data_IF_638567242974
#
_entry.id   IF_638567242974
#
_cell.length_a   1.000
_cell.length_b   1.000
_cell.length_c   1.000
_cell.angle_alpha   90.00
_cell.angle_beta   90.00
_cell.angle_gamma   90.00
#
_symmetry.space_group_name_H-M   'P 1'
#
loop_
_entity.id
_entity.type
_entity.pdbx_description
1 polymer ?
#
# COMPACT_ATOMS: atom_id res chain seq x y z
N UNK A 1 5.19 23.63 -12.10
CA UNK A 1 5.25 23.57 -13.23
C UNK A 1 5.64 23.27 -14.59
N UNK A 2 4.49 22.92 -15.43
CA UNK A 2 5.06 21.78 -16.71
C UNK A 2 5.15 22.62 -17.94
N UNK A 3 5.87 22.21 -18.68
CA UNK A 3 5.99 22.09 -19.88
C UNK A 3 6.21 21.23 -20.94
N UNK A 4 5.52 21.06 -21.58
CA UNK A 4 5.32 19.35 -22.55
C UNK A 4 5.70 19.67 -24.03
N UNK A 5 5.99 18.79 -24.99
CA UNK A 5 5.86 18.95 -26.34
C UNK A 5 5.77 17.73 -26.83
N UNK A 6 4.62 17.08 -27.58
CA UNK A 6 4.39 16.13 -28.17
C UNK A 6 3.97 15.43 -29.46
N UNK A 7 4.22 14.65 -30.12
CA UNK A 7 3.80 14.74 -31.28
C UNK A 7 3.56 13.31 -31.88
N UNK A 8 2.58 13.28 -32.73
CA UNK A 8 1.86 11.63 -32.63
C UNK A 8 1.64 11.51 -34.11
N UNK A 9 1.51 10.22 -34.68
CA UNK A 9 1.61 10.49 -36.16
C UNK A 9 1.45 8.67 -36.68
N UNK A 10 1.34 8.84 -37.79
CA UNK A 10 0.59 7.11 -38.22
C UNK A 10 1.74 7.25 -39.61
N UNK A 11 2.56 5.95 -39.75
CA UNK A 11 3.34 5.81 -40.62
C UNK A 11 3.10 4.11 -40.86
N UNK A 12 3.81 3.92 -42.59
CA UNK A 12 4.15 2.88 -42.85
C UNK A 12 5.15 2.07 -42.49
N UNK A 13 4.68 0.95 -41.96
CA UNK A 13 6.50 0.12 -41.48
C UNK A 13 6.05 -1.02 -42.04
N UNK A 14 7.28 -1.41 -43.29
CA UNK A 14 7.05 -2.96 -43.98
C UNK A 14 4.75 -3.21 -44.39
N UNK A 15 4.39 -2.37 -44.69
CA UNK A 15 3.32 -2.69 -45.36
C UNK A 15 1.92 -2.65 -44.15
N UNK A 16 2.59 -2.48 -42.73
CA UNK A 16 1.81 -2.14 -41.47
C UNK A 16 1.66 -0.95 -41.47
N UNK A 17 0.34 -0.57 -41.13
CA UNK A 17 -0.21 0.64 -40.66
C UNK A 17 0.18 1.00 -38.96
N UNK A 18 1.48 1.45 -38.85
CA UNK A 18 1.64 1.55 -37.39
C UNK A 18 1.79 2.65 -37.16
N UNK A 19 1.20 3.26 -35.74
CA UNK A 19 1.20 4.74 -34.71
C UNK A 19 1.97 4.89 -33.86
N UNK A 20 2.60 6.40 -33.89
CA UNK A 20 3.73 6.32 -32.66
C UNK A 20 3.23 7.70 -32.18
N UNK A 21 3.92 7.66 -30.82
CA UNK A 21 3.93 9.09 -30.04
C UNK A 21 5.27 9.09 -29.76
N UNK A 22 5.85 10.39 -29.70
CA UNK A 22 6.62 10.30 -28.64
C UNK A 22 7.02 12.26 -27.72
N UNK A 23 7.85 12.33 -27.13
CA UNK A 23 7.30 13.40 -26.53
C UNK A 23 8.52 13.96 -25.45
N UNK A 24 8.69 15.21 -24.85
CA UNK A 24 9.75 15.73 -24.23
C UNK A 24 9.03 16.50 -23.12
N UNK A 25 9.26 16.35 -21.94
CA UNK A 25 8.46 17.14 -21.03
C UNK A 25 9.77 17.60 -20.04
N UNK A 26 9.05 18.83 -19.48
CA UNK A 26 9.97 19.53 -18.26
C UNK A 26 8.47 19.83 -17.18
N UNK A 27 9.34 19.47 -15.94
CA UNK A 27 8.16 19.28 -14.50
C UNK A 27 9.63 20.41 -13.54
N UNK A 28 8.63 20.91 -12.76
CA UNK A 28 9.06 21.34 -11.76
C UNK A 28 8.35 21.47 -10.49
N UNK A 29 8.78 20.89 -9.35
CA UNK A 29 7.96 20.81 -8.14
C UNK A 29 8.13 21.39 -7.34
N UNK A 30 7.40 22.26 -6.47
CA UNK A 30 7.88 22.80 -5.32
C UNK A 30 6.81 22.29 -4.26
N UNK A 31 7.18 22.09 -2.85
CA UNK A 31 6.16 21.72 -2.00
C UNK A 31 7.17 22.61 -0.32
N UNK A 32 5.36 23.52 0.08
CA UNK A 32 5.73 23.79 1.88
C UNK A 32 4.93 23.23 2.35
N UNK A 33 5.50 22.49 3.74
CA UNK A 33 4.37 22.15 4.70
C UNK A 33 4.59 22.95 5.95
N UNK A 34 3.57 24.57 6.69
CA UNK A 34 3.84 25.17 7.37
C UNK A 34 3.51 24.32 8.40
N UNK A 35 3.90 23.83 9.81
CA UNK A 35 2.94 23.43 11.12
C UNK A 35 2.32 24.77 11.40
N UNK A 36 1.74 24.79 12.61
CA UNK A 36 1.25 25.96 13.62
C UNK A 36 2.40 26.56 14.18
N UNK A 37 2.10 27.34 14.61
CA UNK A 37 3.39 28.11 14.71
C UNK A 37 3.55 27.88 16.60
N UNK A 38 3.02 27.81 17.03
CA UNK A 38 3.07 26.60 18.84
C UNK A 38 3.95 25.24 18.22
N UNK A 39 3.09 24.54 17.19
CA UNK A 39 3.82 23.57 17.31
C UNK A 39 5.20 23.51 16.73
N UNK A 40 5.48 24.50 15.67
CA UNK A 40 6.82 24.93 15.45
C UNK A 40 7.54 25.45 16.25
N UNK A 41 7.43 26.11 17.75
CA UNK A 41 8.26 26.59 18.60
C UNK A 41 8.33 25.70 19.95
N UNK A 42 7.42 24.17 19.90
CA UNK A 42 7.30 23.29 20.68
C UNK A 42 6.70 23.97 21.74
N UNK A 43 5.88 24.80 21.34
CA UNK A 43 4.63 25.31 22.61
C UNK A 43 3.49 24.36 22.66
N UNK A 44 2.94 23.81 21.85
CA UNK A 44 2.18 22.91 21.93
C UNK A 44 1.95 21.39 22.28
N UNK A 45 0.62 21.27 23.18
CA UNK A 45 1.09 19.84 23.62
C UNK A 45 1.53 18.43 23.27
N UNK A 46 1.35 18.57 21.80
CA UNK A 46 2.08 17.76 21.15
C UNK A 46 3.42 17.47 21.17
N UNK A 47 4.18 16.95 19.84
CA UNK A 47 5.34 16.78 19.54
C UNK A 47 5.59 18.08 18.79
N UNK A 48 6.88 18.63 18.55
CA UNK A 48 7.70 19.78 17.72
C UNK A 48 7.24 18.68 16.69
N UNK A 49 6.98 19.92 15.23
CA UNK A 49 7.09 19.93 13.73
C UNK A 49 7.82 20.92 13.16
N UNK A 50 8.95 20.61 12.48
CA UNK A 50 9.45 21.85 11.95
C UNK A 50 8.85 21.88 10.48
N UNK A 51 8.81 22.54 9.92
CA UNK A 51 9.08 23.33 8.41
C UNK A 51 9.33 22.18 7.36
N UNK A 52 8.63 22.23 6.56
CA UNK A 52 8.96 20.81 5.50
C UNK A 52 9.25 21.90 3.75
N UNK A 53 10.40 22.03 3.28
CA UNK A 53 10.21 22.82 2.12
C UNK A 53 11.36 22.37 1.41
N UNK A 54 11.01 22.06 0.33
CA UNK A 54 11.53 21.14 -0.81
C UNK A 54 11.42 21.33 -2.19
N UNK A 55 12.47 21.13 -3.62
CA UNK A 55 11.95 21.09 -4.34
C UNK A 55 12.85 20.54 -5.18
N UNK A 56 12.07 20.40 -6.91
CA UNK A 56 12.73 18.85 -7.36
C UNK A 56 12.69 19.42 -9.11
N UNK A 57 12.98 18.93 -9.86
CA UNK A 57 12.75 18.93 -11.28
C UNK A 57 13.39 17.83 -11.93
N UNK A 58 12.32 17.66 -13.17
CA UNK A 58 12.35 16.20 -14.23
C UNK A 58 12.44 17.06 -15.37
N UNK A 59 13.29 15.83 -16.33
CA UNK A 59 13.43 16.31 -17.73
C UNK A 59 13.13 15.21 -17.98
N UNK A 60 11.97 14.65 -19.01
CA UNK A 60 11.34 13.48 -19.41
C UNK A 60 11.98 13.60 -20.95
N UNK A 61 12.04 12.00 -21.55
CA UNK A 61 11.90 11.72 -23.03
C UNK A 61 11.13 10.70 -22.83
N UNK A 62 10.11 10.67 -24.03
CA UNK A 62 9.09 9.26 -24.02
C UNK A 62 9.02 8.89 -25.68
N UNK A 63 8.92 8.08 -25.70
CA UNK A 63 8.63 7.47 -27.36
C UNK A 63 7.59 6.27 -26.86
N UNK A 64 6.26 6.08 -27.62
CA UNK A 64 5.46 4.77 -28.20
C UNK A 64 5.60 4.63 -29.33
N UNK A 65 5.13 3.15 -29.35
CA UNK A 65 5.13 2.66 -30.98
C UNK A 65 3.89 1.19 -30.42
N UNK A 66 2.75 1.39 -31.57
CA UNK A 66 1.62 1.07 -31.57
C UNK A 66 1.68 0.00 -33.57
N UNK A 67 2.11 -1.50 -33.43
CA UNK A 67 1.75 -2.01 -34.76
C UNK A 67 1.00 -3.14 -35.09
N UNK A 68 -0.17 -3.01 -35.59
CA UNK A 68 -1.22 -3.76 -36.00
C UNK A 68 -0.13 -4.91 -37.25
N UNK A 69 0.51 -6.22 -36.40
CA UNK A 69 1.07 -7.36 -36.72
C UNK A 69 0.35 -7.99 -37.89
N UNK A 70 -0.66 -8.49 -37.64
CA UNK A 70 -1.87 -9.26 -38.41
C UNK A 70 -3.16 -8.60 -38.27
N UNK A 71 -3.62 -9.02 -39.33
CA UNK A 71 -5.40 -8.56 -39.81
C UNK A 71 -5.97 -9.53 -40.37
N UNK A 72 -7.27 -9.62 -40.51
CA UNK A 72 -7.64 -10.82 -41.33
C UNK A 72 -7.31 -12.05 -41.15
N UNK A 73 -6.92 -12.78 -40.42
CA UNK A 73 -6.20 -14.42 -40.40
C UNK A 73 -7.26 -15.01 -40.09
N UNK A 74 -7.53 -16.30 -40.12
CA UNK A 74 -7.99 -17.17 -39.17
C UNK A 74 -7.72 -17.57 -37.60
N UNK A 75 -8.85 -17.00 -37.10
CA UNK A 75 -8.03 -17.19 -35.14
C UNK A 75 -6.64 -16.22 -35.04
N UNK A 76 -6.69 -15.16 -36.04
CA UNK A 76 -6.18 -14.36 -35.80
C UNK A 76 -6.56 -13.06 -36.16
N UNK A 77 -7.59 -12.02 -35.95
CA UNK A 77 -8.37 -11.18 -36.77
C UNK A 77 -7.78 -9.80 -36.64
N UNK A 78 -7.55 -9.84 -35.63
CA UNK A 78 -6.17 -9.08 -35.08
C UNK A 78 -4.93 -9.21 -34.01
N UNK A 79 -3.94 -8.88 -34.48
CA UNK A 79 -2.84 -9.17 -33.38
C UNK A 79 -2.48 -7.69 -33.39
N UNK A 80 -1.97 -6.76 -32.24
CA UNK A 80 -1.68 -5.48 -32.15
C UNK A 80 -0.40 -5.66 -31.14
N UNK A 81 0.93 -5.47 -31.27
CA UNK A 81 1.82 -5.33 -30.48
C UNK A 81 2.25 -3.73 -29.87
N UNK A 82 2.17 -2.86 -28.63
CA UNK A 82 2.64 -2.29 -28.51
C UNK A 82 3.83 -2.07 -27.47
N UNK A 83 4.58 -0.90 -27.39
CA UNK A 83 5.81 -0.96 -26.79
C UNK A 83 6.26 0.27 -26.74
N UNK A 84 6.13 0.69 -25.08
CA UNK A 84 6.73 2.24 -24.61
C UNK A 84 8.23 2.36 -24.28
N UNK A 85 9.01 3.15 -24.14
CA UNK A 85 10.32 3.60 -23.21
C UNK A 85 10.21 5.23 -22.67
N UNK A 86 10.05 5.04 -21.40
CA UNK A 86 10.53 6.52 -21.10
C UNK A 86 11.61 6.35 -20.47
N UNK A 87 12.62 8.05 -20.56
CA UNK A 87 13.50 8.42 -19.57
C UNK A 87 13.27 9.69 -19.18
N UNK A 88 13.21 9.87 -17.53
CA UNK A 88 13.20 10.71 -16.66
C UNK A 88 14.79 11.22 -15.89
N UNK A 89 15.17 11.99 -16.28
CA UNK A 89 16.61 12.71 -15.39
C UNK A 89 15.64 13.75 -14.47
N UNK A 90 16.16 13.16 -12.97
CA UNK A 90 15.52 13.85 -11.63
C UNK A 90 16.71 14.49 -11.46
N UNK A 91 16.46 15.82 -10.66
CA UNK A 91 17.45 16.71 -9.92
C UNK A 91 17.73 16.00 -8.40
N UNK A 92 17.07 15.08 -8.07
CA UNK A 92 16.83 14.40 -6.57
C UNK A 92 17.65 12.80 -7.13
N UNK A 93 16.94 12.05 -7.52
CA UNK A 93 17.07 10.91 -7.62
C UNK A 93 17.74 10.20 -8.93
N UNK A 94 18.26 11.45 -9.73
CA UNK A 94 19.11 10.51 -11.05
C UNK A 94 18.40 10.35 -11.97
N UNK A 95 19.06 9.48 -12.97
CA UNK A 95 18.20 8.85 -14.16
C UNK A 95 17.13 7.81 -13.53
N UNK A 96 16.06 7.55 -14.16
CA UNK A 96 15.26 6.35 -14.04
C UNK A 96 15.06 6.19 -15.24
N UNK A 97 13.97 4.98 -15.86
CA UNK A 97 13.78 4.35 -16.94
C UNK A 97 12.61 3.85 -16.79
N UNK A 98 11.48 3.66 -17.26
CA UNK A 98 10.19 2.68 -17.55
C UNK A 98 10.04 1.95 -18.84
N UNK A 99 9.52 0.94 -18.73
CA UNK A 99 9.66 0.27 -20.55
C UNK A 99 8.04 -0.63 -20.28
N UNK A 100 7.54 -0.30 -21.18
CA UNK A 100 6.00 -1.44 -21.50
C UNK A 100 6.01 -2.18 -23.01
N UNK A 101 5.86 -3.63 -22.62
CA UNK A 101 5.62 -4.03 -23.60
C UNK A 101 4.09 -4.89 -23.40
N UNK A 102 3.27 -4.64 -24.73
CA UNK A 102 1.82 -5.50 -24.71
C UNK A 102 1.55 -6.25 -26.10
N UNK A 103 0.39 -6.92 -25.81
CA UNK A 103 -0.04 -7.85 -27.02
C UNK A 103 -1.13 -7.75 -26.76
N UNK A 104 -2.46 -7.06 -27.86
CA UNK A 104 -3.77 -7.76 -27.99
C UNK A 104 -3.66 -8.64 -29.05
N UNK A 105 -4.49 -9.42 -28.67
CA UNK A 105 -5.10 -10.87 -29.68
C UNK A 105 -6.44 -10.81 -29.99
N UNK A 106 -6.98 -10.06 -31.00
CA UNK A 106 -8.60 -10.73 -31.51
C UNK A 106 -7.95 -11.65 -32.16
N UNK A 107 -8.73 -13.32 -31.10
CA UNK A 107 -8.89 -14.50 -31.87
C UNK A 107 -10.06 -14.33 -32.87
N UNK A 108 -11.03 -14.14 -32.31
CA UNK A 108 -12.19 -14.06 -33.48
C UNK A 108 -13.33 -12.88 -32.46
N UNK A 109 -14.49 -12.74 -32.95
CA UNK A 109 -15.44 -11.85 -32.35
C UNK A 109 -15.99 -11.88 -31.14
N UNK A 110 -15.52 -13.23 -30.67
CA UNK A 110 -16.24 -13.59 -29.69
C UNK A 110 -14.70 -13.80 -28.19
N UNK A 111 -13.59 -13.84 -28.66
CA UNK A 111 -12.44 -13.76 -27.77
C UNK A 111 -11.18 -13.02 -27.87
N UNK A 112 -10.61 -12.55 -26.98
CA UNK A 112 -9.54 -11.77 -27.11
C UNK A 112 -8.95 -11.82 -25.95
N UNK A 113 -7.59 -11.78 -26.41
CA UNK A 113 -6.51 -12.07 -25.27
C UNK A 113 -5.79 -10.42 -25.11
N UNK A 114 -5.19 -10.01 -24.07
CA UNK A 114 -4.32 -9.43 -23.74
C UNK A 114 -3.16 -9.81 -23.07
N UNK A 115 -2.04 -9.17 -22.99
CA UNK A 115 -1.07 -9.24 -21.84
C UNK A 115 0.26 -8.05 -22.77
N UNK A 116 -0.12 -7.56 -21.14
CA UNK A 116 1.51 -6.48 -20.64
C UNK A 116 2.21 -6.84 -19.68
N UNK A 117 3.69 -6.60 -20.18
CA UNK A 117 5.02 -6.73 -19.42
C UNK A 117 5.17 -5.70 -18.95
N UNK A 118 5.28 -4.48 -18.02
CA UNK A 118 6.15 -3.46 -18.27
C UNK A 118 7.12 -3.07 -16.54
N UNK A 119 7.71 -2.60 -16.71
CA UNK A 119 8.84 -1.82 -15.95
C UNK A 119 8.42 -0.53 -15.65
N UNK A 120 7.98 0.03 -14.28
CA UNK A 120 7.77 1.81 -13.80
C UNK A 120 8.90 2.15 -12.70
N UNK A 121 8.57 3.13 -12.32
CA UNK A 121 9.78 3.69 -11.73
C UNK A 121 8.71 4.56 -10.39
N UNK A 122 9.03 5.24 -9.34
CA UNK A 122 8.59 5.97 -8.55
C UNK A 122 9.85 6.88 -7.75
N UNK A 123 10.20 7.92 -8.64
CA UNK A 123 10.95 8.88 -7.62
C UNK A 123 10.62 8.98 -5.90
N UNK A 124 11.51 9.59 -5.04
CA UNK A 124 10.88 10.01 -4.15
C UNK A 124 10.22 11.16 -3.76
N UNK A 125 9.05 11.54 -3.09
CA UNK A 125 8.44 12.80 -3.28
C UNK A 125 9.03 14.03 -2.26
N UNK A 126 8.72 15.03 -2.06
CA UNK A 126 9.22 16.00 -1.50
C UNK A 126 8.88 15.85 -0.20
N UNK A 127 7.99 15.00 0.21
CA UNK A 127 7.86 14.71 1.71
C UNK A 127 9.29 13.62 2.07
N UNK A 128 9.43 12.90 1.34
CA UNK A 128 10.25 11.46 1.88
C UNK A 128 11.66 12.50 1.28
N UNK A 129 12.18 12.96 0.83
CA UNK A 129 13.51 13.88 0.51
C UNK A 129 13.41 14.96 2.05
N UNK A 130 12.58 15.84 2.00
CA UNK A 130 12.83 16.81 2.84
C UNK A 130 11.67 16.98 3.92
N UNK A 131 10.68 16.20 4.39
CA UNK A 131 10.66 16.58 6.22
C UNK A 131 11.65 16.47 6.88
N UNK A 132 11.14 17.93 7.09
CA UNK A 132 12.21 18.19 8.53
C UNK A 132 12.09 16.89 9.63
N UNK A 133 13.08 17.19 10.78
CA UNK A 133 13.16 15.80 11.51
C UNK A 133 12.11 16.60 12.98
N UNK A 134 10.66 15.87 12.50
CA UNK A 134 9.85 15.62 13.84
C UNK A 134 10.16 15.30 15.15
N UNK A 135 10.22 15.87 15.97
CA UNK A 135 10.08 14.90 17.56
C UNK A 135 8.70 13.70 17.75
N UNK A 136 9.59 12.68 18.10
CA UNK A 136 8.69 11.79 18.20
C UNK A 136 9.39 10.89 19.85
N UNK A 137 8.65 10.28 20.82
CA UNK A 137 8.46 9.35 21.83
C UNK A 137 8.22 8.07 21.47
N UNK A 138 9.13 7.28 21.27
CA UNK A 138 8.75 6.01 20.85
C UNK A 138 9.28 5.24 22.18
N UNK A 139 8.76 3.56 22.40
CA UNK A 139 9.71 3.05 23.16
C UNK A 139 10.46 2.40 22.42
N UNK A 140 11.95 2.57 22.56
CA UNK A 140 13.28 1.73 22.07
C UNK A 140 13.26 0.76 23.14
N UNK A 141 13.81 -0.52 22.63
CA UNK A 141 13.95 -1.53 22.61
C UNK A 141 16.02 -1.11 22.60
N UNK A 142 16.75 -1.21 23.72
CA UNK A 142 18.42 -0.87 23.59
C UNK A 142 18.93 -2.57 23.63
N UNK A 143 19.50 -2.53 22.94
CA UNK A 143 20.48 -4.09 22.59
C UNK A 143 21.41 -3.96 23.55
N UNK A 144 21.75 -3.39 24.29
CA UNK A 144 22.98 -3.26 25.19
C UNK A 144 22.25 -3.59 26.78
N UNK A 145 20.86 -3.08 26.91
CA UNK A 145 20.62 -3.63 28.17
C UNK A 145 20.15 -5.33 28.82
N UNK A 146 21.50 -4.85 29.73
CA UNK A 146 21.05 -6.73 30.19
C UNK A 146 22.90 -6.62 30.07
N UNK A 147 23.19 -6.40 29.06
CA UNK A 147 24.68 -6.56 29.39
C UNK A 147 25.40 -6.44 30.76
N UNK A 148 26.27 -7.30 31.55
CA UNK A 148 27.01 -7.49 32.74
C UNK A 148 26.10 -7.69 33.61
N UNK A 149 24.79 -8.08 33.08
CA UNK A 149 23.78 -8.62 34.03
C UNK A 149 23.77 -9.99 34.18
N UNK A 150 22.43 -10.73 35.06
CA UNK A 150 22.40 -11.69 34.98
C UNK A 150 21.77 -12.47 33.65
N UNK A 151 21.35 -12.21 32.74
CA UNK A 151 20.73 -12.20 31.96
C UNK A 151 22.16 -12.53 30.11
N UNK A 152 22.83 -12.06 30.77
CA UNK A 152 24.11 -11.93 28.94
C UNK A 152 23.95 -13.16 28.40
N UNK A 153 24.00 -14.06 29.24
CA UNK A 153 24.12 -15.56 28.59
C UNK A 153 23.20 -16.07 27.53
N UNK A 154 22.36 -15.26 27.77
CA UNK A 154 21.18 -15.42 26.18
C UNK A 154 21.02 -14.48 25.28
N UNK A 155 22.19 -13.22 25.30
CA UNK A 155 22.12 -12.66 24.59
C UNK A 155 22.80 -13.03 23.26
N UNK A 156 22.78 -12.03 22.10
CA UNK A 156 24.06 -12.26 20.81
C UNK A 156 24.84 -11.85 21.28
N UNK A 157 26.13 -12.90 20.99
CA UNK A 157 27.49 -12.66 22.03
C UNK A 157 27.78 -11.52 20.99
N UNK A 158 27.87 -10.98 19.49
CA UNK A 158 28.33 -10.22 18.88
C UNK A 158 27.57 -9.04 20.05
N UNK A 159 27.00 -8.62 19.82
CA UNK A 159 25.82 -7.46 20.65
C UNK A 159 26.45 -7.51 21.87
N UNK A 160 26.80 -7.92 22.64
CA UNK A 160 27.55 -8.58 24.00
C UNK A 160 28.82 -7.46 23.62
N UNK A 161 29.70 -8.14 22.67
CA UNK A 161 31.03 -7.68 22.61
C UNK A 161 31.32 -5.97 21.85
N UNK A 162 30.23 -5.84 21.02
CA UNK A 162 30.03 -4.77 20.66
C UNK A 162 30.03 -3.45 21.75
N UNK A 163 28.52 -3.94 22.32
CA UNK A 163 28.52 -2.99 23.75
C UNK A 163 29.55 -2.27 24.21
N UNK A 164 30.49 -4.00 25.41
CA UNK A 164 31.27 -3.58 25.90
C UNK A 164 32.16 -3.41 25.22
N UNK A 165 32.74 -2.57 23.55
CA UNK A 165 33.58 -2.03 23.46
C UNK A 165 33.23 -0.81 23.45
N UNK A 166 31.72 -0.10 23.67
CA UNK A 166 31.77 1.06 24.17
C UNK A 166 32.02 1.55 25.47
N UNK A 167 33.20 2.17 26.20
CA UNK A 167 34.09 2.11 27.56
C UNK A 167 32.47 2.92 28.35
N UNK A 168 31.74 3.76 27.86
CA UNK A 168 30.36 4.21 28.54
C UNK A 168 29.20 3.19 29.00
N UNK A 169 29.07 2.29 28.47
CA UNK A 169 27.97 0.97 28.21
C UNK A 169 29.19 0.03 29.48
N UNK A 170 30.06 -0.09 28.93
CA UNK A 170 31.17 -0.74 30.12
C UNK A 170 31.53 -0.76 31.46
N UNK A 171 31.57 0.62 31.57
CA UNK A 171 31.68 1.45 32.73
C UNK A 171 30.04 1.60 33.91
N UNK A 172 29.22 1.41 33.01
CA UNK A 172 28.03 1.76 33.64
C UNK A 172 27.41 0.23 33.89
N UNK A 173 27.46 -1.09 33.28
CA UNK A 173 27.44 -2.05 33.18
C UNK A 173 28.29 -3.02 34.72
N UNK A 174 29.31 -2.49 34.82
CA UNK A 174 30.12 -2.42 35.62
C UNK A 174 29.85 -2.20 37.08
N UNK A 175 29.15 -1.27 37.28
CA UNK A 175 28.44 -0.65 38.12
C UNK A 175 26.89 -1.19 38.64
N UNK A 176 26.66 -1.33 37.55
CA UNK A 176 24.63 -1.69 37.74
C UNK A 176 23.78 -0.62 37.77
N UNK A 177 22.46 -0.69 38.08
CA UNK A 177 22.02 0.26 38.41
C UNK A 177 21.26 0.47 39.99
N UNK A 178 21.46 1.15 40.62
CA UNK A 178 20.60 1.24 42.21
C UNK A 178 18.94 1.42 41.81
N UNK A 179 18.33 0.43 42.38
CA UNK A 179 17.12 0.74 42.67
C UNK A 179 16.32 1.15 44.05
N UNK A 180 16.18 2.50 43.44
CA UNK A 180 15.76 2.72 45.25
C UNK A 180 14.36 2.54 46.28
N UNK A 181 13.58 2.20 44.87
CA UNK A 181 12.39 1.41 45.78
C UNK A 181 12.37 -0.01 46.59
N UNK A 182 13.66 -0.83 45.60
CA UNK A 182 13.75 -2.06 45.93
C UNK A 182 14.77 -2.34 46.96
N UNK A 183 15.60 -1.07 46.76
CA UNK A 183 16.54 -0.78 47.74
C UNK A 183 17.83 -1.93 47.22
N UNK A 184 18.24 -2.29 46.06
CA UNK A 184 18.93 -2.95 45.91
C UNK A 184 19.97 -2.34 44.48
N UNK A 185 20.86 -2.80 43.93
CA UNK A 185 21.71 -2.93 42.95
C UNK A 185 21.16 -3.59 41.87
N UNK A 186 20.70 -3.45 41.01
CA UNK A 186 20.74 -4.68 39.52
C UNK A 186 21.26 -4.42 38.98
N UNK A 187 22.39 -6.03 38.94
CA UNK A 187 23.92 -5.60 38.07
C UNK A 187 23.61 -5.70 36.13
N UNK A 188 24.37 -5.41 35.65
CA UNK A 188 24.51 -4.97 34.49
C UNK A 188 24.21 -3.63 33.96
N UNK A 189 24.34 -3.06 32.65
CA UNK A 189 23.69 -1.83 32.18
C UNK A 189 21.98 -2.13 32.02
N UNK A 190 21.42 -1.39 32.74
CA UNK A 190 19.85 -1.50 32.66
C UNK A 190 19.22 0.25 32.92
N UNK A 191 17.68 0.00 32.12
CA UNK A 191 17.28 1.40 32.38
C UNK A 191 16.30 1.13 33.37
N UNK A 192 15.20 2.63 33.93
CA UNK A 192 14.46 2.45 34.51
C UNK A 192 13.52 2.83 33.86
N UNK A 193 12.16 2.43 34.23
CA UNK A 193 11.00 2.61 33.26
C UNK A 193 10.73 4.50 32.84
N UNK A 194 11.33 5.49 33.68
CA UNK A 194 11.12 6.28 33.65
C UNK A 194 12.40 6.72 32.00
N UNK A 195 13.65 6.25 32.33
CA UNK A 195 14.17 6.67 31.60
C UNK A 195 14.04 5.79 29.81
N UNK A 196 13.36 4.69 29.75
CA UNK A 196 13.10 4.41 28.53
C UNK A 196 11.81 5.04 28.00
N UNK A 197 10.82 5.46 28.98
CA UNK A 197 9.62 6.18 28.01
C UNK A 197 10.40 7.59 27.58
N UNK A 198 11.41 8.22 28.30
CA UNK A 198 11.97 9.35 27.95
C UNK A 198 12.83 9.89 26.81
N UNK A 199 13.17 8.54 26.28
CA UNK A 199 14.36 8.59 25.19
C UNK A 199 13.46 9.42 23.91
N UNK A 200 14.24 10.60 23.35
CA UNK A 200 13.60 11.50 22.59
C UNK A 200 14.36 11.14 21.31
N UNK A 201 13.19 11.10 20.19
CA UNK A 201 13.31 10.62 18.83
C UNK A 201 13.55 11.48 17.83
N UNK A 202 13.60 11.40 16.85
CA UNK A 202 13.02 12.38 15.83
C UNK A 202 13.25 11.21 13.87
N UNK A 203 12.04 11.81 13.57
CA UNK A 203 11.57 11.46 12.19
C UNK A 203 11.50 12.14 11.24
N UNK A 204 12.13 12.04 10.52
CA UNK A 204 12.25 13.01 8.62
C UNK A 204 12.54 12.46 7.52
N UNK A 205 12.80 13.16 6.97
CA UNK A 205 12.78 13.02 5.14
C UNK A 205 14.49 12.37 5.26
N UNK A 206 14.92 11.97 3.87
CA UNK A 206 16.29 11.75 3.52
C UNK A 206 16.47 11.73 2.09
N UNK A 207 17.59 13.11 1.64
CA UNK A 207 18.07 13.48 0.52
C UNK A 207 18.54 12.67 -0.26
N UNK A 208 18.81 10.93 0.23
CA UNK A 208 20.03 10.18 -0.38
C UNK A 208 19.10 8.96 -0.48
N UNK A 209 17.78 9.14 -0.62
CA UNK A 209 16.65 8.39 -1.56
C UNK A 209 16.77 7.72 -2.91
N UNK A 210 16.87 6.84 -3.03
CA UNK A 210 16.69 6.72 -4.74
C UNK A 210 15.06 6.50 -5.42
N UNK A 211 14.92 6.08 -6.29
CA UNK A 211 13.56 5.68 -6.84
C UNK A 211 13.20 4.28 -6.43
N UNK A 212 12.24 3.71 -6.27
CA UNK A 212 11.56 2.27 -6.66
C UNK A 212 11.17 1.97 -7.69
N UNK A 213 11.20 0.72 -8.23
CA UNK A 213 11.02 0.33 -9.26
C UNK A 213 9.80 -1.09 -9.48
N UNK A 214 9.22 -0.92 -9.88
CA UNK A 214 7.86 -2.17 -10.05
C UNK A 214 8.02 -2.70 -11.54
N UNK A 215 7.91 -4.54 -11.31
CA UNK A 215 7.48 -5.17 -12.29
C UNK A 215 6.14 -5.03 -12.19
N UNK A 216 5.39 -5.22 -13.61
CA UNK A 216 4.60 -5.73 -13.26
C UNK A 216 3.83 -6.58 -14.40
N UNK A 217 2.95 -7.57 -14.41
CA UNK A 217 2.62 -8.49 -15.87
C UNK A 217 0.95 -8.59 -15.83
N UNK A 218 0.50 -8.43 -16.46
CA UNK A 218 -0.97 -8.76 -16.67
C UNK A 218 -1.33 -9.42 -17.36
N UNK A 219 -2.37 -10.50 -17.65
CA UNK A 219 -2.44 -11.25 -18.58
C UNK A 219 -4.15 -11.19 -18.52
N UNK A 220 -4.95 -10.85 -19.46
CA UNK A 220 -6.10 -10.99 -19.74
C UNK A 220 -6.81 -11.82 -20.66
N UNK A 221 -7.96 -12.26 -20.73
CA UNK A 221 -9.19 -13.32 -21.61
C UNK A 221 -10.15 -12.38 -21.33
N UNK A 222 -11.04 -11.87 -22.27
CA UNK A 222 -12.18 -11.26 -22.43
C UNK A 222 -12.93 -12.34 -23.74
N UNK A 223 -14.24 -12.97 -23.12
CA UNK A 223 -15.23 -13.46 -23.85
C UNK A 223 -16.39 -13.35 -24.18
N UNK A 224 -17.22 -12.79 -25.41
CA UNK A 224 -18.38 -12.13 -25.30
C UNK A 224 -18.67 -13.02 -26.39
N UNK A 225 -19.59 -14.15 -26.24
CA UNK A 225 -19.97 -15.17 -26.92
C UNK A 225 -21.27 -14.57 -27.87
N UNK A 226 -21.51 -14.74 -29.10
CA UNK A 226 -21.95 -14.11 -29.89
C UNK A 226 -23.54 -15.20 -29.85
N UNK A 227 -23.35 -16.38 -29.69
CA UNK A 227 -24.26 -17.21 -29.59
C UNK A 227 -25.12 -16.61 -28.11
N UNK A 228 -25.05 -16.24 -27.63
CA UNK A 228 -25.40 -15.90 -25.75
C UNK A 228 -25.43 -14.23 -26.11
N UNK A 229 -26.31 -13.52 -26.18
CA UNK A 229 -26.69 -12.10 -26.64
C UNK A 229 -26.42 -11.41 -25.33
N UNK A 230 -25.83 -10.57 -24.87
CA UNK A 230 -25.59 -9.82 -23.71
C UNK A 230 -24.61 -10.22 -22.22
N UNK A 231 -24.09 -11.62 -22.95
CA UNK A 231 -22.92 -12.06 -21.71
C UNK A 231 -21.33 -11.39 -21.96
N UNK A 232 -21.25 -10.84 -21.48
CA UNK A 232 -19.39 -10.45 -21.30
C UNK A 232 -18.65 -11.11 -19.81
N UNK A 233 -17.66 -12.21 -20.33
CA UNK A 233 -16.69 -12.78 -19.07
C UNK A 233 -15.36 -12.08 -19.06
N UNK A 234 -15.23 -11.29 -18.41
CA UNK A 234 -13.22 -11.31 -18.62
C UNK A 234 -12.79 -11.77 -17.20
N UNK A 235 -11.16 -12.44 -17.57
CA UNK A 235 -10.30 -13.02 -16.27
C UNK A 235 -9.13 -12.16 -16.96
N UNK A 236 -8.91 -11.24 -15.62
CA UNK A 236 -7.50 -10.80 -15.49
C UNK A 236 -6.45 -11.44 -14.37
N UNK A 237 -5.05 -12.27 -15.11
CA UNK A 237 -4.09 -12.29 -13.69
C UNK A 237 -3.54 -10.44 -13.71
N UNK A 238 -3.33 -10.19 -12.65
CA UNK A 238 -2.19 -9.70 -12.17
C UNK A 238 -1.11 -9.78 -11.32
N UNK A 239 -0.06 -9.71 -11.11
CA UNK A 239 1.51 -9.21 -10.81
C UNK A 239 2.17 -8.44 -10.56
N UNK A 240 2.37 -7.84 -9.53
CA UNK A 240 3.19 -6.88 -9.30
C UNK A 240 4.29 -6.75 -8.36
N UNK A 241 5.27 -6.63 -9.10
CA UNK A 241 6.45 -6.67 -7.61
C UNK A 241 7.21 -5.27 -6.90
N UNK A 242 7.15 -4.89 -6.28
CA UNK A 242 8.43 -3.27 -5.84
C UNK A 242 9.42 -4.32 -5.27
N UNK A 243 10.16 -3.30 -6.04
CA UNK A 243 11.38 -3.11 -4.97
C UNK A 243 11.66 -1.77 -4.90
N UNK A 244 13.55 -1.31 -3.65
CA UNK A 244 13.66 -0.75 -3.19
C UNK A 244 12.55 0.25 -2.60
N UNK A 245 11.12 -0.38 -2.30
CA UNK A 245 9.97 0.42 -1.74
C UNK A 245 11.07 1.34 -0.35
N UNK A 246 10.14 2.67 -0.50
CA UNK A 246 10.26 3.60 0.31
C UNK A 246 9.86 3.52 1.66
N UNK A 247 10.64 3.37 2.65
CA UNK A 247 9.91 2.46 4.30
C UNK A 247 10.46 3.35 5.21
N UNK A 248 9.82 3.84 6.34
CA UNK A 248 10.45 4.36 7.22
C UNK A 248 10.66 2.59 8.13
N UNK A 249 11.79 2.58 8.47
CA UNK A 249 12.83 1.37 9.54
C UNK A 249 12.77 1.84 10.96
N UNK A 250 12.43 1.06 11.74
CA UNK A 250 12.07 1.86 13.41
C UNK A 250 13.19 1.89 13.52
N UNK A 251 13.23 3.17 14.39
CA UNK A 251 14.69 3.04 14.73
C UNK A 251 15.51 1.73 16.14
N UNK A 252 14.41 1.18 16.84
CA UNK A 252 14.75 0.17 17.28
C UNK A 252 15.33 -1.06 16.44
N UNK A 253 14.77 -0.91 15.45
CA UNK A 253 15.99 -2.14 14.18
C UNK A 253 17.44 -1.74 13.89
N UNK A 254 16.98 -0.33 13.37
CA UNK A 254 18.63 0.47 13.36
C UNK A 254 19.56 -0.18 14.28
N UNK A 255 19.27 0.52 15.46
CA UNK A 255 19.86 -0.19 16.70
C UNK A 255 20.83 -1.05 16.37
N UNK A 256 19.50 -1.86 16.53
CA UNK A 256 19.92 -3.60 16.90
C UNK A 256 20.93 -4.09 15.81
N UNK A 257 20.70 -3.86 14.23
CA UNK A 257 21.56 -3.62 12.98
C UNK A 257 23.05 -3.21 13.33
N UNK A 258 22.80 -1.83 14.21
CA UNK A 258 24.46 -1.48 14.57
C UNK A 258 24.96 -2.52 15.07
N UNK A 259 24.73 -3.14 16.71
CA UNK A 259 25.26 -3.18 17.50
C UNK A 259 25.82 -5.09 17.07
N UNK A 260 24.47 -5.66 16.25
CA UNK A 260 24.62 -6.89 15.45
C UNK A 260 25.43 -6.92 14.80
N UNK A 261 26.20 -5.56 13.61
CA UNK A 261 27.18 -5.50 12.66
C UNK A 261 28.75 -6.05 13.06
N UNK A 262 29.29 -6.29 12.27
CA UNK A 262 30.63 -6.75 12.23
C UNK A 262 31.55 -5.41 12.39
N UNK A 263 30.92 -4.71 11.50
CA UNK A 263 31.44 -3.23 10.99
C UNK A 263 32.03 -2.14 12.17
N UNK A 264 30.27 -2.99 13.52
CA UNK A 264 30.65 -1.80 14.49
C UNK A 264 32.06 -1.04 15.29
N UNK A 265 31.85 -0.03 15.61
CA UNK A 265 30.79 1.00 15.02
C UNK A 265 30.77 1.99 13.64
N UNK A 266 31.23 1.38 12.70
CA UNK A 266 31.57 2.09 11.40
C UNK A 266 30.15 1.68 10.82
N UNK A 267 29.67 1.09 11.08
CA UNK A 267 28.29 0.45 10.04
C UNK A 267 27.01 1.96 9.78
N UNK A 268 26.73 1.72 8.73
CA UNK A 268 25.72 2.85 8.46
C UNK A 268 24.46 3.20 9.55
N UNK A 269 23.65 2.24 9.91
CA UNK A 269 23.03 1.93 10.66
C UNK A 269 23.33 2.77 12.53
N UNK A 270 24.45 2.94 12.63
CA UNK A 270 25.20 3.30 13.70
C UNK A 270 25.05 5.14 14.23
N UNK A 271 24.60 5.40 12.81
CA UNK A 271 24.36 6.90 12.84
C UNK A 271 22.44 7.50 13.72
N UNK A 272 21.92 5.79 13.80
CA UNK A 272 20.65 6.20 13.95
C UNK A 272 20.23 6.31 15.20
N UNK A 273 21.41 6.49 15.87
CA UNK A 273 21.08 6.99 17.87
C UNK A 273 22.69 7.85 18.29
N UNK A 274 22.26 8.29 18.97
CA UNK A 274 23.55 8.99 20.01
C UNK A 274 23.34 8.69 21.43
N UNK A 275 24.33 8.57 22.13
CA UNK A 275 24.35 8.13 24.10
C UNK A 275 24.82 9.27 25.13
N UNK A 276 24.86 9.42 25.89
CA UNK A 276 24.99 10.35 27.22
C UNK A 276 26.34 9.48 27.44
N UNK A 277 27.23 10.11 28.21
CA UNK A 277 28.22 9.79 28.35
C UNK A 277 27.88 8.58 29.79
N UNK A 278 26.83 8.47 30.44
CA UNK A 278 26.92 7.18 30.74
C UNK A 278 26.02 5.83 29.81
N UNK A 279 26.25 6.19 28.78
CA UNK A 279 26.15 4.73 28.12
C UNK A 279 24.16 4.98 27.58
N UNK A 280 23.61 5.62 28.07
CA UNK A 280 21.99 5.16 27.73
C UNK A 280 21.91 6.28 26.42
N UNK A 281 21.20 5.84 25.96
CA UNK A 281 20.23 6.32 24.47
C UNK A 281 19.90 7.64 24.77
N UNK A 282 20.57 8.74 24.07
CA UNK A 282 20.27 9.96 24.31
C UNK A 282 18.96 10.43 23.39
N UNK A 283 19.35 10.20 22.26
CA UNK A 283 18.61 10.30 20.67
C UNK A 283 18.45 9.21 19.99
N UNK A 284 17.34 9.24 19.32
CA UNK A 284 17.13 8.03 18.34
C UNK A 284 16.48 8.81 16.83
N UNK A 285 17.49 8.45 15.74
CA UNK A 285 16.79 8.90 14.14
C UNK A 285 15.82 7.98 13.45
N UNK A 286 14.73 8.09 12.93
CA UNK A 286 14.16 7.31 11.94
C UNK A 286 14.22 8.10 10.95
N UNK A 287 14.20 7.49 9.65
CA UNK A 287 14.25 7.94 8.13
C UNK A 287 13.74 6.90 7.47
N UNK A 288 13.30 7.65 6.03
CA UNK A 288 13.18 6.43 5.10
C UNK A 288 14.56 6.15 4.10
N UNK A 289 14.15 4.45 4.51
CA UNK A 289 15.38 3.64 2.85
C UNK A 289 15.02 2.85 2.10
N UNK A 290 15.65 3.07 0.84
CA UNK A 290 15.46 2.05 -0.15
C UNK A 290 15.72 0.62 0.54
N UNK A 291 14.72 -0.18 1.10
CA UNK A 291 14.98 -1.22 1.57
C UNK A 291 14.14 -2.78 1.51
N UNK A 292 12.83 -2.04 1.28
CA UNK A 292 11.36 -2.86 1.40
C UNK A 292 11.69 -3.46 -0.37
N UNK A 293 10.55 -4.67 0.20
CA UNK A 293 9.67 -5.40 -1.74
C UNK A 293 8.56 -5.49 -0.65
N UNK A 294 7.54 -5.54 -1.85
CA UNK A 294 6.35 -5.89 -1.45
C UNK A 294 6.36 -6.13 -2.95
N UNK A 295 5.09 -7.49 -3.05
CA UNK A 295 4.70 -8.04 -3.94
C UNK A 295 3.01 -8.43 -3.59
N UNK A 296 2.16 -8.06 -5.03
CA UNK A 296 0.58 -8.27 -4.74
C UNK A 296 0.60 -8.94 -6.37
N UNK A 297 -0.19 -10.07 -6.07
CA UNK A 297 -1.12 -11.27 -7.15
C UNK A 297 -2.17 -11.75 -7.08
N UNK A 298 -2.49 -11.47 -7.98
CA UNK A 298 -4.00 -12.64 -8.36
C UNK A 298 -5.26 -12.16 -9.24
N UNK A 299 -5.98 -13.01 -9.56
CA UNK A 299 -7.17 -12.28 -10.40
C UNK A 299 -8.22 -11.83 -9.77
N UNK A 300 -8.88 -11.08 -11.16
CA UNK A 300 -10.12 -10.57 -11.24
C UNK A 300 -11.12 -11.32 -12.51
N UNK A 301 -12.21 -11.97 -11.89
CA UNK A 301 -13.08 -12.28 -12.30
C UNK A 301 -13.81 -11.06 -12.72
N UNK A 302 -14.77 -11.06 -14.16
CA UNK A 302 -15.78 -9.94 -14.21
C UNK A 302 -16.46 -10.18 -15.17
N UNK A 303 -18.09 -10.54 -14.55
CA UNK A 303 -19.03 -10.93 -15.66
C UNK A 303 -20.40 -9.79 -15.54
N UNK A 304 -20.67 -9.50 -17.01
CA UNK A 304 -21.77 -9.00 -17.11
C UNK A 304 -22.67 -9.72 -18.26
N UNK A 305 -23.98 -9.79 -17.67
CA UNK A 305 -25.06 -10.19 -18.34
C UNK A 305 -26.37 -9.42 -18.18
N UNK A 306 -26.93 -9.18 -19.48
CA UNK A 306 -28.14 -8.08 -19.61
C UNK A 306 -29.23 -8.97 -20.33
N UNK A 307 -30.62 -9.07 -19.57
CA UNK A 307 -31.40 -9.91 -19.78
C UNK A 307 -32.19 -9.02 -20.76
N UNK A 308 -32.53 -8.83 -22.03
CA UNK A 308 -33.44 -8.00 -22.71
C UNK A 308 -34.87 -8.62 -22.69
N UNK A 309 -35.19 -9.43 -22.41
CA UNK A 309 -36.72 -9.98 -22.25
C UNK A 309 -36.74 -10.86 -20.98
N UNK A 310 -37.08 -10.21 -19.41
CA UNK A 310 -37.73 -10.94 -18.65
C UNK A 310 -39.39 -11.44 -18.72
N UNK A 311 -40.02 -11.97 -19.83
CA UNK A 311 -41.30 -12.34 -20.37
C UNK A 311 -42.35 -11.82 -19.83
N UNK A 312 -43.03 -11.68 -18.53
CA UNK A 312 -44.19 -11.23 -18.15
C UNK A 312 -44.01 -9.63 -17.32
N UNK A 313 -42.36 -9.25 -16.73
CA UNK A 313 -42.13 -8.15 -16.23
C UNK A 313 -41.15 -7.25 -17.50
N UNK A 314 -41.80 -6.11 -17.24
CA UNK A 314 -41.44 -5.14 -18.16
C UNK A 314 -40.42 -4.92 -17.67
N UNK A 315 -39.44 -4.23 -19.17
CA UNK A 315 -38.12 -3.37 -18.91
C UNK A 315 -36.78 -4.67 -19.39
N UNK A 316 -35.81 -4.59 -18.91
CA UNK A 316 -33.97 -4.92 -18.54
C UNK A 316 -33.62 -5.90 -16.91
N UNK A 317 -32.99 -6.56 -16.91
CA UNK A 317 -32.42 -6.83 -15.78
C UNK A 317 -30.64 -7.27 -16.22
N UNK A 318 -29.77 -5.67 -15.56
CA UNK A 318 -28.18 -5.98 -15.58
C UNK A 318 -27.87 -6.48 -14.56
N UNK A 319 -27.15 -7.56 -14.84
CA UNK A 319 -26.10 -8.43 -13.74
C UNK A 319 -24.96 -8.23 -13.97
N UNK A 320 -24.05 -7.33 -13.13
CA UNK A 320 -22.74 -7.29 -13.31
C UNK A 320 -21.85 -7.96 -11.87
N UNK A 321 -21.15 -8.45 -12.26
CA UNK A 321 -20.12 -9.05 -11.19
C UNK A 321 -19.02 -8.82 -11.48
N UNK A 322 -18.34 -8.70 -9.82
CA UNK A 322 -16.43 -8.52 -10.08
C UNK A 322 -15.98 -9.62 -8.57
N UNK A 323 -15.46 -10.52 -9.42
CA UNK A 323 -14.79 -11.10 -7.60
C UNK A 323 -13.61 -11.08 -7.72
N UNK A 324 -12.42 -10.54 -6.92
CA UNK A 324 -10.66 -10.56 -6.91
C UNK A 324 -10.68 -11.84 -5.84
N UNK A 325 -9.51 -12.56 -6.58
CA UNK A 325 -9.35 -13.69 -5.89
C UNK A 325 -7.68 -12.97 -5.68
N UNK A 326 -7.00 -12.84 -4.61
CA UNK A 326 -5.73 -12.55 -4.12
C UNK A 326 -4.54 -13.72 -4.02
N UNK A 327 -3.72 -14.12 -4.65
CA UNK A 327 -2.86 -15.22 -4.28
C UNK A 327 -1.60 -14.86 -3.31
N UNK A 328 -1.22 -13.50 -3.47
CA UNK A 328 -0.28 -12.86 -2.95
C UNK A 328 -0.49 -11.49 -2.33
N UNK A 329 0.28 -11.17 -1.27
CA UNK A 329 0.21 -9.87 -0.19
C UNK A 329 1.42 -9.73 0.49
N UNK A 330 2.76 -9.87 -0.30
CA UNK A 330 3.79 -10.12 0.57
C UNK A 330 4.81 -8.61 0.53
N UNK A 331 4.89 -8.61 1.94
CA UNK A 331 6.18 -7.16 2.37
C UNK A 331 7.31 -7.88 2.76
N UNK A 332 8.09 -7.46 2.65
CA UNK A 332 9.59 -7.35 3.24
C UNK A 332 10.17 -6.56 3.63
N UNK A 333 10.39 -6.42 4.84
CA UNK A 333 10.93 -4.74 5.57
C UNK A 333 12.32 -4.49 5.11
N UNK A 334 12.87 -5.27 4.91
CA UNK A 334 14.57 -5.88 4.52
C UNK A 334 14.87 -6.29 3.00
N UNK A 335 15.93 -6.10 2.63
CA UNK A 335 16.78 -7.70 2.28
C UNK A 335 17.15 -8.52 2.91
N UNK A 336 17.02 -8.67 4.06
CA UNK A 336 17.40 -9.26 5.15
C UNK A 336 16.47 -9.85 5.88
N UNK A 337 15.10 -9.55 5.80
CA UNK A 337 14.07 -10.02 6.88
C UNK A 337 13.52 -10.69 6.11
N UNK A 338 12.69 -11.86 6.75
CA UNK A 338 11.82 -13.11 6.35
C UNK A 338 10.57 -12.42 5.96
N UNK A 339 10.18 -12.26 4.24
CA UNK A 339 8.86 -12.16 3.80
C UNK A 339 7.63 -12.69 4.79
N UNK A 340 7.04 -11.63 4.69
CA UNK A 340 5.60 -12.01 5.59
C UNK A 340 4.27 -12.12 4.48
N UNK A 341 3.97 -13.00 3.87
CA UNK A 341 2.06 -13.14 3.61
C UNK A 341 1.34 -12.49 4.10
N UNK A 342 0.61 -11.52 3.55
CA UNK A 342 -0.85 -11.14 4.87
C UNK A 342 -2.04 -11.33 3.72
N UNK A 343 -2.49 -12.25 2.76
CA UNK A 343 -3.50 -12.37 2.57
C UNK A 343 -3.97 -13.57 3.35
N UNK A 344 -5.54 -13.04 3.49
CA UNK A 344 -6.64 -13.62 4.39
C UNK A 344 -6.31 -12.86 6.24
N UNK A 345 -5.51 -11.49 5.98
CA UNK A 345 -5.70 -10.46 7.19
C UNK A 345 -6.48 -9.81 6.72
N UNK A 346 -7.73 -9.25 8.02
CA UNK A 346 -8.60 -8.44 8.03
C UNK A 346 -8.39 -6.90 6.85
N UNK A 347 -8.84 -7.18 5.76
CA UNK A 347 -8.87 -5.79 4.93
C UNK A 347 -7.82 -6.52 3.51
N UNK A 348 -7.05 -7.60 4.10
CA UNK A 348 -6.47 -8.14 2.42
C UNK A 348 -7.35 -9.75 2.73
N UNK A 349 -8.48 -9.72 2.95
CA UNK A 349 -9.61 -11.01 2.43
C UNK A 349 -8.69 -11.57 0.91
N UNK A 350 -8.33 -13.30 1.36
CA UNK A 350 -8.25 -13.53 -0.29
C UNK A 350 -9.38 -13.82 -1.24
N UNK A 351 -10.67 -13.65 -1.12
CA UNK A 351 -11.79 -13.11 -2.21
C UNK A 351 -12.91 -12.16 -1.86
N UNK A 352 -12.73 -11.13 -2.22
CA UNK A 352 -13.58 -10.22 -2.71
C UNK A 352 -14.55 -10.16 -3.60
N UNK A 353 -16.03 -10.08 -3.55
CA UNK A 353 -17.05 -9.80 -4.47
C UNK A 353 -17.40 -8.79 -4.56
N UNK A 354 -18.06 -8.08 -5.19
CA UNK A 354 -19.27 -7.06 -5.63
C UNK A 354 -20.12 -7.46 -6.92
N UNK A 355 -21.47 -8.13 -6.78
CA UNK A 355 -22.42 -8.06 -7.49
C UNK A 355 -23.46 -7.03 -7.55
N UNK A 356 -23.60 -6.27 -8.55
CA UNK A 356 -24.88 -5.42 -8.96
C UNK A 356 -25.84 -6.09 -9.68
N UNK A 357 -27.07 -6.16 -9.16
CA UNK A 357 -28.31 -6.58 -9.96
C UNK A 357 -29.50 -4.87 -10.09
N UNK A 358 -29.20 -4.63 -11.71
CA UNK A 358 -29.95 -3.40 -11.66
C UNK A 358 -31.07 -3.38 -13.06
N UNK A 359 -32.89 -3.77 -12.39
CA UNK A 359 -33.65 -3.83 -13.39
C UNK A 359 -33.61 -2.33 -13.72
N UNK A 360 -34.13 -1.83 -14.83
CA UNK A 360 -34.72 -1.10 -15.60
C UNK A 360 -35.68 -0.96 -16.50
N UNK A 361 -36.66 -0.28 -15.93
CA UNK A 361 -38.02 0.41 -17.31
C UNK A 361 -38.13 1.79 -17.87
N UNK A 362 -38.92 1.94 -18.22
CA UNK A 362 -39.06 3.82 -18.68
C UNK A 362 -38.99 4.47 -17.28
N UNK A 363 -39.88 4.11 -16.51
CA UNK A 363 -39.60 5.12 -15.56
C UNK A 363 -38.83 4.05 -14.00
N UNK A 364 -39.19 3.56 -13.76
CA UNK A 364 -38.12 2.89 -12.89
C UNK A 364 -36.60 2.29 -13.03
N UNK A 365 -35.65 2.45 -11.93
CA UNK A 365 -34.33 1.73 -12.16
C UNK A 365 -34.63 1.17 -10.52
N UNK A 366 -34.20 0.00 -10.68
CA UNK A 366 -34.00 -0.65 -9.10
C UNK A 366 -32.55 -1.27 -8.80
N UNK A 367 -31.48 -1.09 -8.06
CA UNK A 367 -30.46 -1.56 -8.15
C UNK A 367 -30.30 -2.33 -6.94
N UNK A 368 -29.67 -3.45 -6.64
CA UNK A 368 -29.75 -4.19 -5.84
C UNK A 368 -27.65 -4.87 -5.57
N UNK A 369 -27.25 -3.88 -4.73
CA UNK A 369 -25.48 -4.27 -4.71
C UNK A 369 -25.14 -5.28 -3.59
N UNK A 370 -24.85 -6.27 -3.84
CA UNK A 370 -24.08 -6.96 -2.86
C UNK A 370 -22.93 -7.14 -2.84
N UNK A 371 -22.09 -6.92 -1.59
CA UNK A 371 -20.53 -7.19 -1.22
C UNK A 371 -20.09 -8.05 -0.32
N UNK A 372 -19.73 -8.71 -0.66
CA UNK A 372 -18.73 -10.44 -0.04
C UNK A 372 -17.45 -10.04 0.34
N UNK A 373 -17.16 -10.49 1.33
CA UNK A 373 -15.79 -10.49 1.71
C UNK A 373 -15.58 -11.92 2.37
N UNK A 374 -14.41 -12.50 2.08
CA UNK A 374 -14.14 -14.00 2.71
C UNK A 374 -13.97 -13.72 4.40
N UNK A 375 -13.76 -14.76 4.83
CA UNK A 375 -13.03 -15.13 6.15
C UNK A 375 -11.93 -14.78 5.92
N UNK A 376 -11.89 -14.23 7.05
CA UNK A 376 -9.98 -13.11 7.28
C UNK A 376 -9.42 -13.54 8.76
N UNK A 377 -8.32 -13.27 9.81
CA UNK A 377 -7.68 -13.45 10.04
C UNK A 377 -6.98 -11.85 10.76
N UNK A 378 -7.30 -11.73 11.87
CA UNK A 378 -6.66 -10.46 12.73
C UNK A 378 -5.33 -10.28 12.60
N UNK A 379 -4.38 -11.29 12.62
CA UNK A 379 -2.62 -11.64 12.30
C UNK A 379 -2.26 -12.40 11.75
N UNK A 380 -1.93 -12.46 10.49
CA UNK A 380 -1.72 -13.58 9.52
C UNK A 380 0.21 -14.19 10.26
N UNK A 381 0.72 -13.22 11.24
CA UNK A 381 1.86 -13.75 11.55
C UNK A 381 2.04 -14.48 12.88
N UNK A 382 0.58 -14.49 13.28
CA UNK A 382 0.48 -15.72 14.73
C UNK A 382 0.22 -16.53 14.77
N UNK A 383 1.23 -17.69 15.44
CA UNK A 383 0.98 -19.38 15.37
C UNK A 383 -0.32 -19.43 15.63
N UNK A 384 -0.36 -20.78 14.64
CA UNK A 384 -2.00 -21.30 14.75
C UNK A 384 -2.32 -22.03 16.37
N UNK A 385 -3.52 -21.26 16.65
CA UNK A 385 -4.13 -21.52 18.10
C UNK A 385 -3.67 -20.53 19.12
N UNK A 386 -2.87 -19.84 18.87
CA UNK A 386 -2.40 -18.73 19.99
C UNK A 386 -3.79 -17.63 20.67
N UNK A 387 -3.19 -17.70 21.50
CA UNK A 387 -4.42 -16.94 22.15
C UNK A 387 -4.84 -15.43 21.32
N UNK A 388 -3.91 -14.61 21.06
CA UNK A 388 -4.00 -13.78 20.23
C UNK A 388 -4.50 -13.95 18.92
N UNK A 389 -4.65 -15.06 18.28
CA UNK A 389 -4.80 -14.97 17.07
C UNK A 389 -6.42 -15.43 16.70
N UNK A 390 -7.20 -14.58 16.19
CA UNK A 390 -8.50 -14.44 16.23
C UNK A 390 -9.26 -14.23 14.61
N UNK A 391 -9.96 -15.52 14.28
CA UNK A 391 -10.53 -15.76 12.89
C UNK A 391 -11.60 -14.61 13.26
N UNK A 392 -12.14 -14.02 11.79
CA UNK A 392 -12.86 -13.10 11.52
C UNK A 392 -13.80 -13.90 10.33
N UNK A 393 -15.43 -14.29 10.73
CA UNK A 393 -16.23 -15.02 9.85
C UNK A 393 -16.34 -14.11 8.69
N UNK A 394 -16.48 -14.63 7.34
CA UNK A 394 -17.00 -14.28 6.02
C UNK A 394 -18.51 -13.05 6.31
N UNK A 395 -18.16 -11.91 5.94
CA UNK A 395 -19.28 -10.81 5.99
C UNK A 395 -20.02 -10.80 4.61
N UNK A 396 -21.32 -10.40 4.18
CA UNK A 396 -21.95 -10.15 3.35
C UNK A 396 -23.04 -9.29 3.82
N UNK A 397 -22.49 -7.87 3.06
CA UNK A 397 -24.12 -6.74 3.20
C UNK A 397 -24.61 -6.32 1.83
N UNK A 398 -25.77 -6.10 1.57
CA UNK A 398 -26.42 -5.44 0.83
C UNK A 398 -26.83 -4.26 0.57
N UNK A 399 -26.50 -3.07 -0.49
CA UNK A 399 -27.32 -1.64 -0.65
C UNK A 399 -28.21 -1.90 -1.89
N UNK A 400 -29.50 -1.17 -1.54
CA UNK A 400 -30.39 -0.83 -2.04
C UNK A 400 -30.71 0.39 -2.51
N UNK A 401 -31.15 0.45 -3.78
CA UNK A 401 -31.21 1.78 -4.54
C UNK A 401 -32.52 1.70 -5.52
N UNK A 402 -33.42 2.88 -5.06
CA UNK A 402 -35.08 2.48 -6.17
C UNK A 402 -35.14 4.13 -6.47
N UNK A 403 -34.92 4.24 -8.11
CA UNK A 403 -35.58 5.74 -8.75
C UNK A 403 -36.23 5.83 -9.37
N UNK A 404 -37.15 6.81 -9.46
CA UNK A 404 -38.17 6.46 -10.29
C UNK A 404 -38.43 8.30 -11.19
N UNK A 405 -38.57 8.20 -12.21
CA UNK A 405 -38.43 9.22 -13.34
C UNK A 405 -40.09 10.03 -13.29
N UNK A 406 -40.24 11.48 -12.33
CA UNK A 406 -41.13 11.68 -12.49
C UNK A 406 -41.68 12.21 -13.73
N UNK A 407 -40.77 12.94 -14.41
CA UNK A 407 -40.36 13.23 -15.41
C UNK A 407 -39.42 13.32 -16.17
N UNK A 408 -39.39 13.75 -17.11
CA UNK A 408 -38.24 13.59 -18.82
C UNK A 408 -36.96 14.14 -17.80
N UNK A 409 -37.25 15.36 -17.21
CA UNK A 409 -36.03 16.26 -16.45
C UNK A 409 -36.06 16.06 -15.11
N UNK A 410 -36.82 15.36 -14.37
CA UNK A 410 -36.83 15.50 -12.55
C UNK A 410 -36.89 13.66 -12.45
N UNK A 411 -36.06 13.20 -11.60
CA UNK A 411 -36.23 11.88 -10.81
C UNK A 411 -36.03 12.01 -9.26
N UNK A 412 -36.43 11.14 -8.79
CA UNK A 412 -36.56 11.14 -7.41
C UNK A 412 -35.99 9.91 -7.17
N UNK A 413 -35.13 9.55 -5.69
CA UNK A 413 -34.55 8.23 -5.51
C UNK A 413 -34.20 8.25 -3.75
N UNK A 414 -34.53 7.03 -3.90
CA UNK A 414 -34.42 6.53 -2.30
C UNK A 414 -33.76 4.94 -2.21
N UNK A 415 -32.39 5.25 -1.17
CA UNK A 415 -31.67 3.96 -0.89
C UNK A 415 -31.55 4.14 0.89
N UNK A 416 -30.86 2.80 0.93
CA UNK A 416 -30.82 2.23 1.93
C UNK A 416 -29.62 1.14 2.10
N UNK A 417 -28.41 1.70 2.49
CA UNK A 417 -27.47 1.11 2.54
C UNK A 417 -27.47 0.23 3.80
N UNK A 418 -26.52 -1.15 3.72
CA UNK A 418 -26.69 -1.76 4.67
C UNK A 418 -28.49 -2.65 4.81
N UNK A 419 -28.89 -2.97 3.95
CA UNK A 419 -30.85 -3.25 4.01
C UNK A 419 -30.67 -4.58 4.90
N UNK A 420 -29.79 -5.26 5.35
CA UNK A 420 -30.07 -6.08 5.98
C UNK A 420 -30.02 -5.77 7.11
N UNK A 421 -29.63 -4.64 7.76
CA UNK A 421 -28.71 -4.21 8.99
C UNK A 421 -27.51 -4.94 9.66
N UNK A 422 -26.77 -5.67 9.34
CA UNK A 422 -25.41 -6.79 9.53
C UNK A 422 -24.25 -5.67 10.24
N UNK A 423 -24.27 -5.95 11.54
CA UNK A 423 -23.35 -5.87 11.94
C UNK A 423 -21.89 -6.40 11.62
N UNK A 424 -20.63 -5.26 11.48
CA UNK A 424 -19.49 -5.70 11.09
C UNK A 424 -18.97 -6.84 11.99
N UNK A 425 -18.02 -8.09 11.46
CA UNK A 425 -17.65 -8.90 12.36
C UNK A 425 -16.93 -8.18 13.72
N UNK A 426 -16.90 -8.92 14.54
CA UNK A 426 -16.55 -8.68 16.25
C UNK A 426 -14.69 -9.03 16.03
N UNK A 427 -14.03 -8.19 15.98
CA UNK A 427 -12.74 -8.28 15.91
C UNK A 427 -11.80 -7.36 17.51
N UNK A 428 -11.73 -7.74 18.26
CA UNK A 428 -10.82 -6.82 19.29
C UNK A 428 -9.43 -6.71 19.62
N UNK A 429 -8.86 -7.44 18.09
CA UNK A 429 -7.15 -7.29 18.39
C UNK A 429 -7.36 -6.65 16.78
N UNK A 430 -7.96 -6.39 15.72
CA UNK A 430 -8.06 -5.66 14.56
C UNK A 430 -6.77 -4.72 14.36
N UNK A 431 -6.01 -4.46 14.08
CA UNK A 431 -4.81 -3.70 14.39
C UNK A 431 -5.21 -2.70 13.36
N UNK A 432 -6.05 -2.20 12.60
CA UNK A 432 -6.79 -1.53 11.50
C UNK A 432 -7.55 -0.31 11.97
N UNK A 433 -8.22 -0.92 13.29
CA UNK A 433 -9.11 0.28 13.41
C UNK A 433 -8.32 1.59 13.91
N UNK A 434 -9.04 2.57 13.83
CA UNK A 434 -8.66 3.88 13.62
C UNK A 434 -9.24 4.39 15.51
N UNK A 435 -10.11 3.42 16.17
CA UNK A 435 -10.37 3.85 17.37
C UNK A 435 -9.99 2.51 18.11
N UNK A 436 -8.82 2.84 19.20
CA UNK A 436 -8.99 1.33 20.24
C UNK A 436 -9.75 1.54 21.39
N UNK A 437 -10.92 1.70 20.98
CA UNK A 437 -11.78 1.25 21.55
C UNK A 437 -13.29 0.44 20.94
N UNK A 438 -13.11 0.84 19.70
CA UNK A 438 -14.33 -0.17 18.83
C UNK A 438 -13.31 -1.47 18.83
N UNK A 439 -14.31 -2.85 18.81
CA UNK A 439 -14.33 -3.86 18.45
C UNK A 439 -14.65 -5.10 17.18
N UNK A 440 -14.80 -3.71 16.32
CA UNK A 440 -15.41 -4.35 14.71
C UNK A 440 -14.48 -3.77 14.07
N UNK A 441 -14.94 -5.06 13.16
CA UNK A 441 -13.84 -4.54 11.84
C UNK A 441 -14.34 -3.50 10.86
N UNK A 442 -14.95 -2.51 11.38
CA UNK A 442 -15.91 -1.35 10.26
C UNK A 442 -15.58 -0.50 9.31
N UNK A 443 -14.24 -0.40 9.51
CA UNK A 443 -13.26 0.25 8.34
C UNK A 443 -13.27 -0.75 7.40
N UNK A 444 -12.55 -2.11 7.36
CA UNK A 444 -12.17 -2.76 6.20
C UNK A 444 -13.67 -3.31 5.81
N UNK A 445 -14.78 -3.88 6.28
CA UNK A 445 -15.98 -4.04 5.88
C UNK A 445 -17.30 -3.58 5.61
N UNK A 446 -17.56 -2.62 6.47
CA UNK A 446 -18.61 -1.50 6.57
C UNK A 446 -18.36 0.03 5.92
N UNK A 447 -19.36 0.13 4.98
CA UNK A 447 -19.51 1.50 4.47
C UNK A 447 -20.04 2.72 6.04
N UNK A 448 -21.09 1.91 6.97
CA UNK A 448 -22.12 2.33 7.78
C UNK A 448 -21.47 1.76 8.77
N UNK A 449 -21.12 2.31 10.04
CA UNK A 449 -20.72 1.73 11.18
C UNK A 449 -21.66 1.30 12.07
N UNK A 450 -23.15 0.96 12.04
CA UNK A 450 -24.27 0.60 12.80
C UNK A 450 -25.40 0.35 12.86
N UNK A 451 -25.46 0.61 11.46
CA UNK A 451 -26.86 0.42 11.34
C UNK A 451 -27.25 0.55 9.76
N UNK A 452 -28.79 0.47 9.05
CA UNK A 452 -29.38 0.92 8.15
C UNK A 452 -29.33 2.74 7.61
N UNK A 453 -28.45 3.08 6.79
CA UNK A 453 -28.55 4.26 6.79
C UNK A 453 -29.39 4.67 5.16
N UNK A 454 -30.54 5.68 5.66
CA UNK A 454 -31.45 5.98 4.91
C UNK A 454 -31.53 7.17 4.19
N UNK A 455 -31.11 7.36 2.80
CA UNK A 455 -31.24 8.31 1.89
C UNK A 455 -32.49 8.65 0.99
N UNK A 456 -33.02 10.16 0.84
CA UNK A 456 -33.30 10.26 -0.26
C UNK A 456 -32.91 11.37 -1.02
N UNK A 457 -33.48 12.03 -2.45
CA UNK A 457 -32.66 12.93 -2.80
C UNK A 457 -33.78 12.90 -4.23
N UNK A 458 -33.10 14.27 -4.92
CA UNK A 458 -33.95 14.36 -6.52
C UNK A 458 -32.62 15.10 -7.11
N UNK A 459 -33.06 14.43 -8.25
CA UNK A 459 -32.06 15.13 -9.24
C UNK A 459 -33.01 15.86 -10.93
N UNK A 460 -32.83 16.85 -11.22
CA UNK A 460 -33.51 17.88 -12.07
C UNK A 460 -32.58 18.36 -12.97
#
# INVERSE_FOLDING_TARGET
RTAAFNITGDFNLLGLDASFAAGVERREERGMDVPDPLQLAGLHGGNKVPLTVGEYSVNGYYGELLVPLVQDLPFAQEITFETAYRVDHYSTAGTVDATKFGISWVINDDVRFRGVLSESVRAPSISDLYSGQAQSYTSIGDPCAGVGGTNEANMNPVVVANCLSDPRIAATAAKGRFDVDQNITIPGFSYSQPQIQTISGFTGGNENLGEESADTTTLGLVWTPSYVEGLAVTLDYYEIEIEDVISSVSASRLINECYQSTNYPNASQCSAHTRFDSGHLRYWYSYGINQSRYETAGYDLAVGYTFEDLGPVPGELDIRGIVTMRDKHIYQTTSTSTPTDFVGEVGLNDEIARINFTWTTDDWLVSLQTNYYSDAQDDVTQAPGSYHLQAVDSYTYLDLQVRYDLTDSVDVYFGVDNLSDKQPPYCPNCKNEPNPGSHYTAESYARVWDSKFHYIGFRW
#
